data_IF_224831378471
#
_entry.id   IF_224831378471
#
_cell.length_a   1.000
_cell.length_b   1.000
_cell.length_c   1.000
_cell.angle_alpha   90.00
_cell.angle_beta   90.00
_cell.angle_gamma   90.00
#
_symmetry.space_group_name_H-M   'P 1'
#
loop_
_entity.id
_entity.type
_entity.pdbx_description
1 polymer ?
#
# COMPACT_ATOMS: atom_id res chain seq x y z
N UNK A 1 56.46 -12.32 -23.37
CA UNK A 1 55.59 -11.46 -22.41
C UNK A 1 54.28 -12.21 -22.60
N UNK A 2 54.14 -12.91 -21.21
CA UNK A 2 52.45 -13.48 -21.07
C UNK A 2 51.68 -12.19 -20.77
N UNK A 3 50.60 -12.20 -21.76
CA UNK A 3 49.55 -10.92 -21.75
C UNK A 3 48.72 -11.88 -20.62
N UNK A 4 48.83 -11.22 -19.67
CA UNK A 4 47.69 -10.78 -18.93
C UNK A 4 46.49 -10.04 -19.33
N UNK A 5 45.51 -11.29 -19.97
CA UNK A 5 43.96 -10.81 -20.24
C UNK A 5 43.59 -10.52 -19.05
N UNK A 6 42.78 -9.20 -18.15
CA UNK A 6 42.18 -9.02 -17.38
C UNK A 6 40.90 -9.14 -17.55
N UNK A 7 40.40 -10.40 -17.42
CA UNK A 7 38.81 -10.84 -17.69
C UNK A 7 38.38 -9.56 -16.75
N UNK A 8 38.03 -8.52 -17.54
CA UNK A 8 36.21 -8.21 -16.75
C UNK A 8 35.35 -8.63 -16.48
N UNK A 9 35.23 -9.13 -15.65
CA UNK A 9 33.89 -9.88 -15.33
C UNK A 9 33.01 -9.07 -15.34
N UNK A 10 31.93 -8.71 -16.14
CA UNK A 10 30.43 -8.16 -16.58
C UNK A 10 30.24 -7.91 -15.01
N UNK A 11 30.00 -6.85 -14.48
CA UNK A 11 28.91 -6.08 -13.41
C UNK A 11 27.71 -7.48 -13.72
N UNK A 12 27.35 -6.97 -11.64
CA UNK A 12 25.80 -7.98 -11.84
C UNK A 12 24.80 -7.42 -13.04
N UNK A 13 23.95 -8.25 -13.57
CA UNK A 13 22.63 -8.09 -14.43
C UNK A 13 22.10 -7.14 -13.78
N UNK A 14 21.28 -6.11 -14.76
CA UNK A 14 20.80 -5.00 -13.98
C UNK A 14 19.07 -5.39 -14.15
N UNK A 15 18.65 -4.25 -13.10
CA UNK A 15 16.86 -4.72 -13.94
C UNK A 15 16.67 -4.19 -14.84
N UNK A 16 15.58 -4.33 -15.17
CA UNK A 16 14.60 -3.89 -16.62
C UNK A 16 14.69 -2.56 -16.63
N UNK A 17 14.91 -2.04 -17.37
CA UNK A 17 14.53 -0.38 -17.44
C UNK A 17 13.16 0.53 -16.66
N UNK A 18 13.39 0.95 -15.63
CA UNK A 18 12.06 1.80 -15.85
C UNK A 18 12.05 3.09 -14.37
N UNK A 19 10.55 3.51 -14.02
CA UNK A 19 10.96 4.85 -13.14
C UNK A 19 10.01 4.11 -11.99
N UNK A 20 10.53 4.59 -11.18
CA UNK A 20 9.59 4.39 -9.84
C UNK A 20 8.68 5.51 -9.54
N UNK A 21 7.38 5.57 -9.73
CA UNK A 21 6.42 6.17 -9.29
C UNK A 21 5.93 6.60 -7.76
N UNK A 22 5.67 7.41 -7.16
CA UNK A 22 5.39 7.90 -6.24
C UNK A 22 3.63 8.12 -6.29
N UNK A 23 2.85 6.92 -5.22
CA UNK A 23 1.31 6.95 -5.11
C UNK A 23 1.00 6.73 -3.95
N UNK A 24 0.05 7.22 -3.79
CA UNK A 24 -1.49 6.99 -2.84
C UNK A 24 -2.54 6.16 -3.32
N UNK A 25 -2.91 5.07 -2.45
CA UNK A 25 -4.08 4.06 -2.91
C UNK A 25 -5.06 4.23 -2.56
N UNK A 26 -5.13 4.47 -0.86
CA UNK A 26 -6.06 5.18 -0.10
C UNK A 26 -6.45 6.67 0.11
N UNK A 27 -7.29 7.16 -0.44
CA UNK A 27 -7.71 8.74 -0.28
C UNK A 27 -8.77 9.45 -0.48
N UNK A 28 -9.55 10.02 0.10
CA UNK A 28 -10.72 10.49 0.40
C UNK A 28 -11.02 11.77 -0.30
N UNK A 29 -12.05 11.92 -0.60
CA UNK A 29 -12.35 13.38 -1.16
C UNK A 29 -13.48 13.76 -0.96
N UNK A 30 -14.22 15.05 -0.59
CA UNK A 30 -14.92 16.06 -0.45
C UNK A 30 -16.11 16.00 -1.24
N UNK A 31 -16.22 15.20 -1.78
CA UNK A 31 -16.90 14.96 -3.28
C UNK A 31 -18.04 13.52 -3.16
N UNK A 32 -17.25 12.66 -2.32
CA UNK A 32 -17.79 11.10 -2.11
C UNK A 32 -17.68 10.32 -0.85
N UNK A 33 -16.58 11.13 0.12
CA UNK A 33 -16.66 11.23 1.54
C UNK A 33 -17.22 12.19 2.66
N UNK A 34 -18.08 11.87 3.36
CA UNK A 34 -18.33 13.17 4.11
C UNK A 34 -17.95 13.30 5.38
N UNK A 35 -16.62 12.41 5.60
CA UNK A 35 -15.98 13.07 6.85
C UNK A 35 -14.52 13.73 6.67
N UNK A 36 -14.75 14.40 5.29
CA UNK A 36 -13.66 15.40 4.95
C UNK A 36 -14.19 16.69 5.38
N UNK A 37 -13.00 17.57 5.54
CA UNK A 37 -13.25 19.40 5.53
C UNK A 37 -14.20 19.66 4.20
N UNK A 38 -14.41 19.16 3.60
CA UNK A 38 -15.00 20.17 2.30
C UNK A 38 -14.27 20.85 1.26
N UNK A 39 -12.75 20.35 1.00
CA UNK A 39 -12.00 21.15 0.65
C UNK A 39 -11.19 20.00 -0.46
N UNK A 40 -11.03 18.74 -0.69
CA UNK A 40 -10.79 17.87 -1.51
C UNK A 40 -11.65 17.86 -2.39
N UNK A 41 -10.98 18.18 -3.76
CA UNK A 41 -12.02 18.66 -4.82
C UNK A 41 -10.92 18.13 -6.18
N UNK A 42 -11.64 17.78 -6.99
CA UNK A 42 -10.24 17.59 -8.38
C UNK A 42 -10.08 18.69 -8.69
N UNK A 43 -10.43 19.65 -8.88
CA UNK A 43 -9.50 21.43 -9.14
C UNK A 43 -8.31 21.73 -8.06
N UNK A 44 -8.20 21.32 -6.79
CA UNK A 44 -7.21 21.22 -6.03
C UNK A 44 -5.94 20.42 -5.93
N UNK A 45 -6.68 18.78 -6.82
CA UNK A 45 -5.85 17.93 -6.23
C UNK A 45 -4.51 17.81 -7.32
N UNK A 46 -4.22 18.32 -8.43
CA UNK A 46 -2.95 19.02 -9.13
C UNK A 46 -1.89 19.38 -7.93
N UNK A 47 -2.84 20.43 -7.36
CA UNK A 47 -2.08 21.06 -6.40
C UNK A 47 -1.10 20.45 -4.83
N UNK A 48 -2.07 19.51 -4.54
CA UNK A 48 -2.16 18.35 -3.63
C UNK A 48 -0.81 17.13 -3.82
N UNK A 49 -0.84 16.87 -4.42
CA UNK A 49 0.08 15.80 -5.38
C UNK A 49 1.26 16.47 -5.34
N UNK A 50 1.49 17.49 -5.81
CA UNK A 50 2.87 18.58 -6.40
C UNK A 50 3.24 18.64 -4.83
N UNK A 51 2.52 19.32 -3.77
CA UNK A 51 3.30 19.69 -2.51
C UNK A 51 3.52 18.44 -1.74
N UNK A 52 2.70 16.85 -1.85
CA UNK A 52 3.13 16.05 -1.35
C UNK A 52 3.97 14.83 -2.00
N UNK A 53 4.59 15.92 -3.48
CA UNK A 53 5.43 14.67 -3.70
C UNK A 53 5.13 13.38 -4.70
N UNK A 54 3.74 13.21 -5.19
CA UNK A 54 3.31 12.07 -5.61
C UNK A 54 2.96 12.54 -6.72
N UNK A 55 3.30 11.65 -7.85
CA UNK A 55 2.83 11.06 -9.35
C UNK A 55 1.59 11.07 -9.57
N UNK A 56 0.84 10.11 -9.14
CA UNK A 56 -0.25 9.42 -8.82
C UNK A 56 -0.97 9.46 -7.56
N UNK A 57 -2.07 9.42 -7.81
CA UNK A 57 -3.41 8.68 -6.77
C UNK A 57 -4.68 7.80 -7.29
N UNK A 58 -4.96 6.88 -5.94
CA UNK A 58 -6.36 6.70 -6.27
C UNK A 58 -7.31 7.36 -4.96
N UNK A 59 -8.62 7.51 -5.75
CA UNK A 59 -9.70 8.21 -5.05
C UNK A 59 -10.63 6.90 -4.50
N UNK A 60 -10.74 6.38 -3.25
CA UNK A 60 -11.09 5.66 -2.62
C UNK A 60 -12.29 5.67 -2.08
N UNK A 61 -13.29 6.98 -2.27
CA UNK A 61 -14.15 7.24 -0.92
C UNK A 61 -15.03 6.39 -0.66
N UNK A 62 -15.59 6.07 0.76
CA UNK A 62 -16.35 5.40 1.46
C UNK A 62 -17.72 5.13 0.68
N UNK A 63 -18.12 3.80 0.15
CA UNK A 63 -19.33 3.33 -0.23
C UNK A 63 -20.32 3.67 0.67
N UNK A 64 -20.20 4.09 1.94
CA UNK A 64 -21.19 4.40 3.03
C UNK A 64 -21.64 5.69 3.02
N UNK A 65 -20.77 6.47 2.46
CA UNK A 65 -20.75 7.89 3.41
C UNK A 65 -20.81 8.64 1.79
N UNK A 66 -20.65 8.34 0.44
CA UNK A 66 -21.32 8.68 -0.98
C UNK A 66 -22.46 8.92 -0.87
N UNK A 67 -23.05 9.89 -0.91
CA UNK A 67 -24.12 10.49 -0.47
C UNK A 67 -24.89 11.20 0.62
N UNK A 68 -24.16 11.58 1.37
CA UNK A 68 -24.49 12.24 2.76
C UNK A 68 -24.42 14.02 2.59
N UNK A 69 -24.06 14.72 1.78
CA UNK A 69 -24.10 15.59 1.63
C UNK A 69 -25.60 16.90 1.24
N UNK A 70 -26.39 16.23 1.86
CA UNK A 70 -27.78 16.40 2.22
C UNK A 70 -27.81 16.35 3.71
N UNK A 71 -27.30 15.89 4.73
CA UNK A 71 -28.17 15.41 5.81
C UNK A 71 -29.11 16.59 6.85
N UNK A 72 -30.10 16.45 7.08
CA UNK A 72 -30.67 17.48 7.88
C UNK A 72 -30.19 17.87 9.59
N UNK A 73 -29.67 16.06 10.26
CA UNK A 73 -29.47 16.17 11.35
C UNK A 73 -28.36 16.84 11.99
N UNK A 74 -27.24 16.60 10.75
CA UNK A 74 -25.51 17.05 10.62
C UNK A 74 -24.97 16.24 11.87
N UNK A 75 -25.55 15.14 12.00
CA UNK A 75 -24.82 13.63 12.49
C UNK A 75 -25.09 12.87 11.15
N UNK A 76 -23.99 12.13 10.48
CA UNK A 76 -23.70 11.71 9.34
C UNK A 76 -23.96 9.94 9.48
N UNK A 77 -23.87 9.33 10.29
CA UNK A 77 -23.88 8.16 10.93
C UNK A 77 -25.46 7.65 10.48
N UNK A 78 -26.54 8.62 10.89
CA UNK A 78 -27.64 8.49 10.74
C UNK A 78 -28.67 8.76 9.79
N UNK A 79 -27.93 9.20 8.64
CA UNK A 79 -28.18 9.42 7.12
C UNK A 79 -28.48 8.05 6.26
N UNK A 80 -29.62 8.12 5.82
CA UNK A 80 -29.76 7.05 5.10
C UNK A 80 -28.90 7.22 3.28
N UNK A 81 -27.68 6.46 3.46
CA UNK A 81 -26.98 6.56 2.45
C UNK A 81 -27.65 6.25 1.23
N UNK A 82 -27.53 7.37 0.03
CA UNK A 82 -28.26 6.92 -1.42
C UNK A 82 -27.44 6.27 -1.99
N UNK A 83 -25.87 5.90 -1.69
CA UNK A 83 -25.23 4.84 -2.57
C UNK A 83 -24.22 6.28 -3.05
N UNK A 84 -23.16 5.23 -3.76
CA UNK A 84 -21.90 6.45 -4.49
C UNK A 84 -22.24 7.39 -4.98
N UNK A 85 -22.59 8.56 -4.59
CA UNK A 85 -22.78 9.51 -5.55
C UNK A 85 -21.12 10.06 -5.82
N UNK A 86 -20.41 9.40 -6.52
CA UNK A 86 -19.02 9.51 -7.72
C UNK A 86 -19.80 9.86 -8.71
N UNK A 87 -19.92 10.99 -8.80
CA UNK A 87 -20.17 12.02 -10.16
C UNK A 87 -19.02 11.45 -11.24
N UNK A 88 -19.30 11.23 -12.53
CA UNK A 88 -17.83 11.38 -13.42
C UNK A 88 -17.29 12.44 -13.44
N UNK A 89 -16.71 13.09 -12.18
CA UNK A 89 -16.10 14.24 -12.24
C UNK A 89 -14.51 13.98 -12.84
N UNK A 90 -14.43 14.94 -13.72
CA UNK A 90 -13.00 15.55 -14.60
C UNK A 90 -11.52 15.53 -13.25
N UNK A 91 -11.09 13.90 -13.60
CA UNK A 91 -10.34 14.04 -12.15
C UNK A 91 -8.89 14.06 -13.46
N UNK A 92 -8.03 14.68 -12.96
CA UNK A 92 -6.34 14.49 -13.70
C UNK A 92 -6.02 12.91 -14.40
N UNK A 93 -5.35 13.19 -15.03
CA UNK A 93 -4.84 11.78 -15.70
C UNK A 93 -3.76 11.20 -15.15
N UNK A 94 -3.79 11.48 -14.02
CA UNK A 94 -2.94 10.84 -13.22
C UNK A 94 -3.65 10.21 -11.58
N UNK A 95 -5.06 9.94 -11.73
CA UNK A 95 -5.80 9.92 -10.35
C UNK A 95 -6.97 9.14 -10.88
N UNK A 96 -7.16 8.31 -10.32
CA UNK A 96 -8.21 7.36 -10.93
C UNK A 96 -9.61 7.53 -9.76
N UNK A 97 -10.63 7.19 -9.88
CA UNK A 97 -11.92 6.76 -8.76
C UNK A 97 -11.97 5.44 -9.06
N UNK A 98 -11.86 4.89 -7.50
CA UNK A 98 -11.87 3.51 -7.25
C UNK A 98 -13.20 3.78 -5.87
N UNK A 99 -13.02 2.98 -5.30
CA UNK A 99 -14.14 3.28 -4.36
C UNK A 99 -13.68 2.00 -2.63
N UNK A 100 -13.97 2.80 -1.62
CA UNK A 100 -13.40 1.50 -0.24
C UNK A 100 -15.26 1.58 0.32
N UNK A 101 -15.20 -0.10 -0.06
CA UNK A 101 -16.11 -0.90 0.42
C UNK A 101 -16.42 -1.23 1.69
N UNK A 102 -17.25 0.07 2.52
CA UNK A 102 -16.99 -0.01 3.96
C UNK A 102 -18.07 -0.33 4.56
N UNK A 103 -18.44 -1.31 4.42
CA UNK A 103 -19.98 -2.28 5.32
C UNK A 103 -19.86 -2.10 7.02
N UNK A 104 -20.87 -1.71 6.94
CA UNK A 104 -21.20 -1.70 8.78
C UNK A 104 -22.21 -2.63 9.31
N UNK A 105 -22.22 -2.83 10.66
CA UNK A 105 -23.28 -3.53 11.55
C UNK A 105 -24.43 -2.90 11.73
N UNK A 106 -25.59 -3.34 12.12
CA UNK A 106 -27.07 -2.42 12.92
C UNK A 106 -26.55 -2.21 14.21
N UNK A 107 -27.15 -1.92 15.09
CA UNK A 107 -26.99 -1.78 16.26
C UNK A 107 -27.66 -2.52 17.03
N UNK A 108 -27.34 -3.44 18.03
CA UNK A 108 -26.18 -3.08 18.63
C UNK A 108 -24.77 -3.80 17.92
N UNK A 109 -24.72 -4.27 16.84
CA UNK A 109 -24.07 -5.21 17.04
C UNK A 109 -22.53 -4.46 15.70
N UNK A 110 -22.59 -3.09 15.86
CA UNK A 110 -21.41 -1.85 15.84
C UNK A 110 -19.87 -2.11 15.91
N UNK A 111 -19.87 -3.17 16.40
CA UNK A 111 -18.88 -3.27 17.21
C UNK A 111 -18.42 -4.69 16.71
N UNK A 112 -18.82 -5.49 15.66
CA UNK A 112 -18.25 -6.55 14.91
C UNK A 112 -17.20 -6.13 14.26
N UNK A 113 -16.37 -6.87 13.85
CA UNK A 113 -15.63 -6.57 12.88
C UNK A 113 -16.44 -6.92 11.48
N UNK A 114 -16.19 -6.11 10.26
CA UNK A 114 -16.90 -5.88 8.86
C UNK A 114 -15.45 -5.86 7.81
N UNK A 115 -14.91 -4.70 8.17
CA UNK A 115 -13.57 -4.52 7.17
C UNK A 115 -13.73 -3.44 6.30
N UNK A 116 -13.04 -2.77 5.83
CA UNK A 116 -12.55 -1.93 4.95
C UNK A 116 -11.37 -2.46 3.72
N UNK A 117 -12.23 -2.35 2.28
CA UNK A 117 -11.82 -2.90 1.05
C UNK A 117 -11.70 -2.02 0.00
N UNK A 118 -10.71 -1.64 -0.44
CA UNK A 118 -10.60 -0.64 -1.76
C UNK A 118 -10.29 -1.57 -2.65
N UNK A 119 -11.40 -1.27 -3.83
CA UNK A 119 -11.82 -1.81 -5.31
C UNK A 119 -11.05 -0.57 -6.55
N UNK A 120 -9.62 -1.21 -6.48
CA UNK A 120 -8.81 -0.54 -7.83
C UNK A 120 -9.65 -0.61 -9.11
N UNK A 121 -9.60 -0.23 -10.20
CA UNK A 121 -10.33 -0.20 -11.54
C UNK A 121 -8.67 -1.28 -12.40
N UNK A 122 -8.95 -2.29 -12.54
CA UNK A 122 -7.93 -3.17 -13.36
C UNK A 122 -7.92 -3.00 -14.85
N UNK A 123 -8.61 -2.17 -15.29
CA UNK A 123 -8.47 -1.73 -16.91
C UNK A 123 -7.81 -0.14 -16.95
N UNK A 124 -8.08 0.28 -15.69
CA UNK A 124 -7.54 1.95 -15.40
C UNK A 124 -8.52 2.42 -16.01
N UNK A 125 -9.55 1.82 -16.14
CA UNK A 125 -10.63 3.28 -16.31
C UNK A 125 -11.54 3.22 -15.06
N UNK A 126 -11.82 4.67 -14.56
CA UNK A 126 -12.63 4.45 -13.08
C UNK A 126 -13.80 3.71 -13.97
N UNK A 127 -13.96 3.31 -12.72
CA UNK A 127 -15.85 2.47 -12.47
C UNK A 127 -16.39 3.55 -13.04
N UNK A 128 -17.45 2.86 -13.83
CA UNK A 128 -18.91 3.67 -14.62
C UNK A 128 -19.70 3.82 -13.69
N UNK A 129 -19.58 4.20 -12.62
CA UNK A 129 -20.82 4.66 -11.93
C UNK A 129 -20.20 3.50 -10.55
N UNK A 130 -21.60 3.99 -9.10
CA UNK A 130 -20.71 2.73 -8.35
C UNK A 130 -21.92 2.08 -7.52
N UNK A 131 -23.00 2.27 -8.24
CA UNK A 131 -24.13 1.94 -8.05
C UNK A 131 -24.48 0.36 -8.20
N UNK A 132 -23.36 -0.72 -8.49
CA UNK A 132 -22.99 -2.16 -8.34
C UNK A 132 -22.14 -2.81 -7.10
N UNK A 133 -22.01 -1.79 -6.10
CA UNK A 133 -20.87 -1.95 -5.21
C UNK A 133 -22.09 -1.74 -3.97
N UNK A 134 -22.43 -2.80 -3.39
CA UNK A 134 -23.29 -2.72 -1.96
C UNK A 134 -22.57 -3.12 -0.29
N UNK A 135 -22.86 -2.26 -0.18
CA UNK A 135 -22.36 -2.44 1.69
C UNK A 135 -23.60 -2.69 2.44
N UNK A 136 -24.61 -2.08 2.05
CA UNK A 136 -26.69 -1.71 2.55
C UNK A 136 -27.32 -2.42 2.11
N UNK A 137 -28.20 -3.17 3.25
CA UNK A 137 -28.52 -2.65 4.36
C UNK A 137 -27.42 -3.07 5.51
N UNK A 138 -27.28 -2.43 6.68
CA UNK A 138 -25.83 -2.53 7.67
C UNK A 138 -26.59 -3.97 7.61
N UNK A 139 -24.89 -4.43 7.96
CA UNK A 139 -24.89 -6.52 8.64
C UNK A 139 -25.40 -7.35 7.76
N UNK A 140 -25.46 -6.67 6.01
CA UNK A 140 -25.42 -8.02 5.10
C UNK A 140 -23.89 -8.32 4.29
N UNK A 141 -23.26 -6.88 4.60
CA UNK A 141 -22.51 -7.53 3.41
C UNK A 141 -21.04 -7.55 4.52
N UNK A 142 -19.98 -8.75 4.02
CA UNK A 142 -19.24 -9.30 5.28
C UNK A 142 -17.76 -8.40 4.27
N UNK A 143 -16.25 -8.49 4.97
CA UNK A 143 -15.51 -8.21 3.93
C UNK A 143 -14.95 -9.28 2.60
N UNK A 144 -15.57 -10.06 3.46
CA UNK A 144 -15.40 -11.30 2.02
C UNK A 144 -16.15 -11.25 1.22
N UNK A 145 -17.68 -10.62 0.91
CA UNK A 145 -18.47 -9.71 0.53
C UNK A 145 -17.99 -8.89 -0.34
N UNK A 146 -17.30 -8.23 0.15
CA UNK A 146 -16.46 -6.85 -0.02
C UNK A 146 -15.71 -7.34 -1.42
N UNK A 147 -14.38 -8.08 -0.93
CA UNK A 147 -13.85 -8.74 -1.62
C UNK A 147 -14.38 -9.19 -3.14
N UNK A 148 -15.38 -10.31 -2.87
CA UNK A 148 -16.18 -10.97 -3.90
C UNK A 148 -16.66 -9.87 -4.85
N UNK A 149 -17.27 -9.06 -4.28
CA UNK A 149 -17.61 -7.53 -5.28
C UNK A 149 -16.59 -6.86 -6.14
N UNK A 150 -15.44 -6.39 -5.55
CA UNK A 150 -14.53 -6.39 -6.22
C UNK A 150 -14.01 -7.05 -7.41
N UNK A 151 -13.66 -8.08 -7.14
CA UNK A 151 -13.20 -9.17 -8.07
C UNK A 151 -14.29 -9.05 -9.34
N UNK A 152 -15.57 -9.54 -8.69
CA UNK A 152 -16.90 -9.78 -10.18
C UNK A 152 -16.45 -8.31 -11.04
N UNK A 153 -16.40 -7.35 -10.11
CA UNK A 153 -16.63 -6.19 -11.09
C UNK A 153 -15.00 -5.95 -11.69
N UNK A 154 -14.03 -7.00 -11.79
CA UNK A 154 -13.12 -6.51 -12.42
C UNK A 154 -12.23 -5.54 -11.76
N UNK A 155 -11.90 -5.58 -10.56
CA UNK A 155 -10.95 -4.55 -9.26
C UNK A 155 -10.05 -5.43 -8.98
N UNK A 156 -9.13 -4.81 -8.62
CA UNK A 156 -7.97 -4.93 -7.28
C UNK A 156 -8.16 -4.82 -6.16
N UNK A 157 -8.37 -5.90 -5.79
CA UNK A 157 -9.01 -5.93 -3.84
C UNK A 157 -7.73 -5.81 -2.90
N UNK A 158 -8.00 -4.64 -2.33
CA UNK A 158 -6.89 -4.50 -1.16
C UNK A 158 -7.58 -4.23 0.30
N UNK A 159 -7.85 -5.13 0.93
CA UNK A 159 -7.43 -4.98 2.35
C UNK A 159 -7.18 -4.20 3.14
N UNK A 160 -7.88 -2.81 3.71
CA UNK A 160 -7.69 -1.49 4.16
C UNK A 160 -7.34 -2.40 5.73
N UNK A 161 -6.22 -1.08 6.41
CA UNK A 161 -5.82 -1.51 7.68
C UNK A 161 -6.69 -2.30 8.49
N UNK A 162 -6.32 -3.89 8.59
CA UNK A 162 -6.99 -4.55 8.94
C UNK A 162 -7.18 -5.24 10.40
N UNK A 163 -6.30 -4.53 11.18
CA UNK A 163 -6.43 -4.18 12.52
C UNK A 163 -6.52 -2.82 12.79
N UNK A 164 -7.83 -2.19 13.11
CA UNK A 164 -7.74 -0.85 13.04
C UNK A 164 -8.37 -0.59 14.71
N UNK A 165 -8.37 0.44 15.38
CA UNK A 165 -8.37 0.70 16.87
C UNK A 165 -10.36 0.96 16.93
N UNK A 166 -11.08 0.78 15.90
CA UNK A 166 -12.15 0.74 15.81
C UNK A 166 -12.78 -0.36 15.16
N UNK A 167 -13.44 -1.18 16.15
CA UNK A 167 -13.58 -2.74 15.97
C UNK A 167 -14.68 -3.03 14.43
N UNK A 168 -15.08 -2.37 14.08
CA UNK A 168 -15.78 -2.69 13.08
C UNK A 168 -15.45 -2.24 11.66
N UNK A 169 -14.24 -1.22 11.52
CA UNK A 169 -13.08 -1.16 10.62
C UNK A 169 -12.40 -2.55 10.37
N UNK A 170 -11.98 -3.41 11.58
CA UNK A 170 -11.26 -4.33 11.64
C UNK A 170 -11.71 -5.24 10.62
N UNK A 171 -10.63 -5.92 9.24
CA UNK A 171 -11.24 -6.92 8.81
C UNK A 171 -11.31 -7.88 9.25
N UNK A 172 -12.88 -8.81 8.84
CA UNK A 172 -13.55 -10.01 9.25
C UNK A 172 -12.75 -11.54 9.33
N UNK A 173 -11.70 -11.41 8.05
CA UNK A 173 -11.38 -12.07 7.59
C UNK A 173 -12.00 -13.34 7.16
N UNK A 174 -13.30 -13.30 6.61
CA UNK A 174 -14.61 -14.08 6.01
C UNK A 174 -13.50 -14.78 4.60
N UNK A 175 -13.02 -13.96 4.02
CA UNK A 175 -12.49 -14.00 3.00
C UNK A 175 -11.01 -14.09 3.02
N UNK A 176 -10.16 -14.76 2.35
CA UNK A 176 -8.34 -14.63 2.27
C UNK A 176 -8.46 -14.27 0.83
N UNK A 177 -9.38 -14.18 -0.36
CA UNK A 177 -8.83 -14.14 -1.64
C UNK A 177 -8.80 -12.57 -2.58
N UNK A 178 -8.22 -11.98 -1.01
CA UNK A 178 -7.90 -10.19 -1.52
C UNK A 178 -6.10 -10.63 -2.29
N UNK A 179 -6.39 -9.39 -3.05
CA UNK A 179 -4.89 -9.74 -3.70
C UNK A 179 -3.50 -8.24 -3.26
N UNK A 180 -4.27 -7.88 -2.14
CA UNK A 180 -3.46 -6.50 -1.75
C UNK A 180 -3.58 -6.74 -0.03
N UNK A 181 -2.81 -6.14 0.89
CA UNK A 181 -3.14 -5.90 2.21
C UNK A 181 -2.41 -4.44 2.57
N UNK A 182 -2.94 -4.12 2.78
CA UNK A 182 -2.75 -2.16 3.47
C UNK A 182 -1.46 -2.55 4.83
N UNK A 183 -0.35 -2.57 4.99
CA UNK A 183 0.69 -3.49 6.08
C UNK A 183 1.15 -2.05 6.62
N UNK A 184 0.78 -0.86 6.21
CA UNK A 184 1.31 0.69 6.88
C UNK A 184 -0.09 1.39 6.27
N UNK A 185 -0.75 1.84 7.56
CA UNK A 185 -2.36 2.79 6.99
C UNK A 185 -1.39 4.55 7.49
N UNK A 186 -2.23 5.53 6.82
CA UNK A 186 -1.21 7.07 7.90
C UNK A 186 -2.37 6.66 8.99
N UNK A 187 -1.66 8.20 9.79
CA UNK A 187 -1.57 8.28 11.05
C UNK A 187 -0.62 9.72 11.65
N UNK A 188 -0.29 9.56 12.33
CA UNK A 188 0.87 10.37 13.01
C UNK A 188 2.73 9.60 12.66
N UNK A 189 2.83 8.15 12.18
CA UNK A 189 3.49 7.31 12.43
C UNK A 189 3.18 5.34 12.35
N UNK A 190 4.07 5.18 12.34
CA UNK A 190 3.99 3.36 12.17
C UNK A 190 3.46 2.86 13.33
N UNK A 191 2.65 2.53 13.26
CA UNK A 191 1.75 1.78 14.83
C UNK A 191 1.34 0.44 15.17
N UNK A 192 1.40 0.15 16.16
CA UNK A 192 1.36 -1.91 16.70
C UNK A 192 0.06 -2.36 15.56
N UNK A 193 -0.59 -1.67 15.13
CA UNK A 193 -1.50 -2.03 14.24
C UNK A 193 -1.40 -2.72 13.00
N UNK A 194 -0.51 -1.44 12.17
CA UNK A 194 0.09 -1.90 11.09
C UNK A 194 1.66 -2.92 11.76
N UNK A 195 2.13 -3.37 12.88
CA UNK A 195 2.88 -3.99 12.91
C UNK A 195 2.45 -5.74 12.84
N UNK A 196 0.75 -5.51 12.78
CA UNK A 196 -0.06 -6.77 13.13
C UNK A 196 -0.69 -7.30 11.86
N UNK A 197 -0.66 -6.08 10.85
CA UNK A 197 -0.96 -6.16 9.40
C UNK A 197 0.28 -6.74 8.65
N UNK A 198 1.82 -6.39 9.41
CA UNK A 198 2.84 -6.85 8.96
C UNK A 198 3.05 -8.28 8.88
N UNK A 199 2.80 -8.62 10.11
CA UNK A 199 2.51 -9.91 10.20
C UNK A 199 1.70 -10.89 9.56
N UNK A 200 0.40 -9.79 9.57
CA UNK A 200 -0.26 -11.10 8.63
C UNK A 200 -0.13 -10.97 7.26
N UNK A 201 0.70 -10.66 6.59
CA UNK A 201 1.08 -10.39 5.40
C UNK A 201 2.20 -11.45 5.22
N UNK A 202 3.18 -11.26 6.16
CA UNK A 202 4.15 -12.32 6.39
C UNK A 202 3.51 -13.67 6.31
N UNK A 203 2.73 -14.09 7.06
CA UNK A 203 2.10 -15.20 7.17
C UNK A 203 1.76 -15.80 6.14
N UNK A 204 0.88 -14.77 4.81
CA UNK A 204 0.46 -15.23 3.65
C UNK A 204 1.93 -15.75 3.12
N UNK A 205 2.81 -14.63 2.84
CA UNK A 205 3.86 -14.90 1.88
C UNK A 205 4.48 -15.76 1.92
N UNK A 206 4.73 -16.43 3.55
CA UNK A 206 5.23 -17.62 4.21
C UNK A 206 4.69 -19.46 3.64
N UNK A 207 3.03 -18.76 3.03
CA UNK A 207 1.98 -20.18 2.39
C UNK A 207 2.82 -20.02 1.04
N UNK A 208 3.38 -19.19 0.42
CA UNK A 208 3.34 -19.08 -1.04
C UNK A 208 2.46 -18.15 -2.03
N UNK A 209 1.90 -17.29 -1.43
CA UNK A 209 0.40 -16.02 -1.73
C UNK A 209 1.47 -14.99 -1.85
N UNK A 210 1.12 -14.41 -3.44
CA UNK A 210 1.59 -12.93 -3.75
C UNK A 210 0.42 -11.90 -3.16
N UNK A 211 0.61 -11.82 -1.89
CA UNK A 211 -0.34 -10.48 -1.48
C UNK A 211 0.88 -9.42 -1.46
N UNK A 212 0.59 -8.28 -2.58
CA UNK A 212 0.87 -6.69 -2.06
C UNK A 212 1.02 -6.13 -0.95
N UNK A 213 1.88 -5.93 -0.61
CA UNK A 213 2.04 -5.08 0.43
C UNK A 213 1.62 -3.51 0.21
N UNK A 214 1.07 -2.91 0.54
CA UNK A 214 0.52 -1.50 0.33
C UNK A 214 0.84 -0.60 1.76
N UNK A 215 0.42 0.18 1.43
CA UNK A 215 0.92 1.47 2.12
C UNK A 215 0.68 3.10 1.11
N UNK A 216 -1.03 3.40 2.35
CA UNK A 216 -1.53 4.39 2.08
C UNK A 216 -2.25 4.89 2.95
N UNK A 217 -1.92 6.45 2.87
CA UNK A 217 -2.69 8.01 3.63
C UNK A 217 -4.15 7.67 4.69
N UNK A 218 -5.04 7.07 3.55
CA UNK A 218 -6.30 7.35 4.37
C UNK A 218 -6.71 8.83 4.54
N UNK A 219 -5.72 9.68 3.43
CA UNK A 219 -6.13 11.09 3.96
C UNK A 219 -7.32 11.46 3.59
N UNK A 220 -8.18 12.04 4.15
CA UNK A 220 -9.78 13.13 4.43
C UNK A 220 -9.38 14.56 4.39
N UNK A 221 -8.29 14.99 4.37
CA UNK A 221 -7.63 16.03 4.43
C UNK A 221 -6.57 16.76 3.71
N UNK A 222 -6.71 16.69 1.84
CA UNK A 222 -5.31 16.98 1.55
C UNK A 222 -4.61 18.10 1.66
N UNK A 223 -4.91 19.00 2.55
CA UNK A 223 -4.61 19.93 3.10
C UNK A 223 -3.27 20.08 4.32
N UNK A 224 -3.70 18.48 4.73
CA UNK A 224 -2.66 18.23 6.13
C UNK A 224 -1.84 18.42 6.22
N UNK A 225 -1.08 18.65 7.03
CA UNK A 225 0.70 19.66 7.12
C UNK A 225 1.14 17.34 7.83
N UNK A 226 1.71 17.56 7.19
CA UNK A 226 2.83 16.02 7.51
C UNK A 226 3.47 15.76 8.38
N UNK A 227 3.29 15.00 9.77
CA UNK A 227 2.53 13.70 8.98
C UNK A 227 1.24 13.59 9.55
N UNK A 228 0.52 14.79 9.93
CA UNK A 228 -0.75 14.89 9.99
C UNK A 228 -0.98 14.58 11.57
N UNK A 229 -2.66 13.59 12.03
CA UNK A 229 -2.47 13.59 12.88
C UNK A 229 -3.30 11.68 13.21
N UNK A 230 -3.75 10.90 13.76
CA UNK A 230 -4.43 9.88 13.71
C UNK A 230 -5.53 9.43 13.36
N UNK A 231 -6.54 11.06 12.80
CA UNK A 231 -7.82 11.00 12.48
C UNK A 231 -7.68 11.29 10.88
N UNK A 232 -6.28 12.64 10.90
CA UNK A 232 -5.92 13.33 9.99
C UNK A 232 -4.63 12.83 9.34
N UNK A 233 -4.38 12.31 8.59
CA UNK A 233 -3.03 11.73 8.41
C UNK A 233 -2.69 12.42 7.12
N UNK A 234 -1.18 12.84 6.84
CA UNK A 234 -1.29 13.64 5.43
C UNK A 234 -1.16 13.06 4.30
N UNK A 235 -1.78 12.90 2.93
CA UNK A 235 -1.70 12.58 1.96
C UNK A 235 -0.07 12.10 1.48
N UNK A 236 -0.54 10.77 1.30
CA UNK A 236 1.09 10.28 0.79
C UNK A 236 1.95 9.46 2.16
N UNK A 237 1.18 9.60 3.11
CA UNK A 237 1.71 9.10 4.60
C UNK A 237 1.46 8.00 4.95
N UNK A 238 1.89 6.73 4.63
CA UNK A 238 2.99 6.61 3.72
C UNK A 238 2.54 6.50 2.62
N UNK A 239 3.85 6.31 1.91
CA UNK A 239 3.95 6.30 0.19
C UNK A 239 4.09 4.46 -0.32
N UNK A 240 3.33 4.45 -1.16
CA UNK A 240 3.19 3.46 -2.18
C UNK A 240 4.26 3.65 -3.14
N UNK A 241 5.11 3.28 -3.86
CA UNK A 241 6.42 3.59 -4.64
C UNK A 241 6.14 2.44 -5.86
N UNK A 242 5.92 2.81 -7.01
CA UNK A 242 5.78 1.70 -8.10
C UNK A 242 6.95 1.87 -9.16
N UNK A 243 7.01 0.68 -9.35
CA UNK A 243 8.53 0.49 -10.91
C UNK A 243 7.93 0.36 -11.76
N UNK A 244 7.44 1.13 -12.54
CA UNK A 244 6.85 0.85 -14.02
C UNK A 244 7.51 0.62 -14.88
N UNK A 245 7.69 0.39 -16.22
CA UNK A 245 8.34 -0.41 -17.48
C UNK A 245 7.60 0.02 -18.61
N UNK A 246 8.38 0.87 -19.79
CA UNK A 246 7.68 1.18 -20.95
C UNK A 246 6.62 2.55 -20.65
N UNK A 247 5.29 1.75 -21.18
CA UNK A 247 4.08 2.08 -21.15
C UNK A 247 3.18 2.02 -20.09
N UNK A 248 3.79 0.91 -18.87
CA UNK A 248 2.92 0.67 -18.08
C UNK A 248 1.97 1.66 -17.51
N UNK A 249 1.04 1.25 -16.57
CA UNK A 249 0.10 2.21 -15.43
C UNK A 249 0.98 2.08 -14.31
N UNK A 250 0.89 2.90 -13.78
CA UNK A 250 0.89 2.55 -12.29
C UNK A 250 0.42 1.24 -11.41
N UNK A 251 -0.67 0.92 -11.74
CA UNK A 251 -1.42 -0.02 -11.48
C UNK A 251 -1.05 -1.22 -12.25
N UNK A 252 -0.71 -1.36 -12.76
CA UNK A 252 0.16 -2.71 -13.49
C UNK A 252 1.01 -3.22 -12.96
N UNK A 253 2.09 -1.91 -12.19
CA UNK A 253 3.26 -2.44 -11.96
C UNK A 253 2.90 -2.75 -10.24
N UNK A 254 1.66 -2.81 -9.30
CA UNK A 254 1.52 -2.51 -8.42
C UNK A 254 1.08 -3.91 -8.09
N UNK A 255 0.18 -4.79 -9.10
CA UNK A 255 -0.64 -5.78 -9.39
C UNK A 255 0.57 -6.51 -9.80
N UNK A 256 1.87 -6.64 -10.53
CA UNK A 256 3.23 -7.61 -10.69
C UNK A 256 3.97 -7.12 -9.39
N UNK A 257 3.28 -6.73 -8.23
CA UNK A 257 3.70 -6.73 -6.90
C UNK A 257 5.60 -5.99 -6.60
N UNK A 258 5.34 -4.62 -7.94
CA UNK A 258 6.53 -4.18 -8.17
C UNK A 258 6.74 -2.60 -7.01
N UNK A 259 6.53 -3.39 -5.51
CA UNK A 259 6.42 -2.14 -4.74
C UNK A 259 7.29 -1.95 -4.14
N UNK A 260 7.25 -0.46 -3.53
CA UNK A 260 8.17 -0.30 -2.46
C UNK A 260 7.38 0.97 -1.09
N UNK A 261 7.07 0.32 0.06
CA UNK A 261 6.34 1.28 0.99
C UNK A 261 7.29 1.73 1.37
N UNK A 262 7.37 3.12 1.75
CA UNK A 262 8.23 4.35 2.44
C UNK A 262 7.48 5.22 3.46
N UNK A 263 7.60 5.94 4.31
CA UNK A 263 7.62 7.35 4.83
C UNK A 263 8.78 7.63 4.32
N UNK A 264 8.20 9.62 3.60
CA UNK A 264 8.83 10.48 3.51
C UNK A 264 10.27 10.50 3.75
N UNK A 265 11.38 10.68 3.31
CA UNK A 265 12.65 11.17 3.62
C UNK A 265 13.64 9.22 4.12
N UNK A 266 12.93 8.42 3.63
CA UNK A 266 13.16 7.05 3.56
C UNK A 266 13.41 6.49 2.38
N UNK A 267 14.69 6.00 1.78
CA UNK A 267 14.36 5.40 0.51
C UNK A 267 15.25 3.71 0.93
N UNK A 268 14.11 2.73 0.15
CA UNK A 268 14.70 1.28 0.27
C UNK A 268 14.92 0.69 -1.33
N UNK A 269 15.82 0.05 -1.41
CA UNK A 269 16.25 -0.69 -2.89
C UNK A 269 16.50 -2.50 -2.45
N UNK A 270 15.69 -3.11 -3.37
CA UNK A 270 16.23 -4.74 -3.48
C UNK A 270 16.22 -4.69 -4.65
N UNK A 271 17.40 -5.39 -5.05
CA UNK A 271 17.73 -6.17 -5.87
C UNK A 271 18.46 -7.43 -6.31
N UNK A 272 17.91 -8.23 -6.56
CA UNK A 272 18.10 -9.75 -6.49
C UNK A 272 19.07 -10.39 -7.96
N UNK A 273 20.00 -10.91 -8.04
CA UNK A 273 20.53 -11.08 -9.56
C UNK A 273 21.05 -12.53 -9.31
N UNK A 274 21.07 -13.48 -10.54
CA UNK A 274 21.79 -14.57 -10.56
C UNK A 274 22.85 -14.73 -11.59
N UNK A 275 23.19 -15.59 -12.25
CA UNK A 275 24.07 -16.14 -13.32
C UNK A 275 23.76 -14.89 -14.57
N UNK A 276 22.58 -14.83 -14.65
CA UNK A 276 21.73 -14.07 -16.00
C UNK A 276 21.00 -12.66 -16.45
N UNK A 277 20.25 -13.07 -14.76
CA UNK A 277 19.27 -12.46 -14.82
C UNK A 277 18.90 -11.35 -13.63
N UNK A 278 18.42 -10.22 -13.31
CA UNK A 278 18.05 -9.63 -11.92
C UNK A 278 16.81 -9.32 -12.05
N UNK A 279 16.03 -9.46 -10.53
CA UNK A 279 15.19 -9.24 -10.30
C UNK A 279 14.79 -8.03 -9.14
N UNK A 280 13.63 -7.61 -8.99
CA UNK A 280 13.32 -6.64 -7.94
C UNK A 280 12.05 -7.25 -7.26
N UNK A 281 11.51 -6.45 -6.31
CA UNK A 281 10.07 -6.85 -5.74
C UNK A 281 9.16 -7.25 -7.01
N UNK A 282 8.26 -8.20 -6.51
CA UNK A 282 7.28 -8.64 -6.81
C UNK A 282 7.96 -9.67 -8.18
N UNK A 283 9.23 -9.93 -8.18
CA UNK A 283 10.00 -11.15 -9.31
C UNK A 283 10.55 -11.75 -8.96
N UNK A 284 10.86 -13.34 -9.79
CA UNK A 284 11.52 -14.10 -9.75
C UNK A 284 12.86 -14.42 -10.04
N UNK A 285 13.99 -14.57 -9.56
CA UNK A 285 15.00 -14.55 -10.39
C UNK A 285 15.27 -16.67 -9.79
N UNK A 286 15.97 -17.42 -10.80
CA UNK A 286 16.19 -18.53 -10.70
C UNK A 286 17.62 -19.10 -10.35
N UNK A 287 18.10 -20.13 -9.60
CA UNK A 287 19.39 -20.60 -9.41
C UNK A 287 19.55 -19.87 -8.34
N UNK A 288 21.10 -20.00 -7.63
CA UNK A 288 22.05 -19.74 -7.18
C UNK A 288 21.69 -18.10 -6.75
N UNK A 289 21.85 -16.75 -5.66
CA UNK A 289 21.51 -15.82 -6.64
C UNK A 289 22.39 -14.71 -5.04
N UNK A 290 22.14 -12.94 -5.53
CA UNK A 290 23.23 -12.69 -4.35
C UNK A 290 21.97 -11.33 -4.36
N UNK A 291 21.42 -11.11 -3.29
CA UNK A 291 20.97 -9.95 -3.01
C UNK A 291 21.82 -8.86 -2.82
N UNK A 292 21.23 -7.87 -3.05
CA UNK A 292 21.64 -6.43 -3.15
C UNK A 292 20.63 -5.21 -2.31
N UNK A 293 20.95 -5.28 -0.58
CA UNK A 293 19.71 -3.68 -0.36
C UNK A 293 20.73 -3.03 -0.27
N UNK A 294 20.17 -1.77 -0.75
CA UNK A 294 20.38 0.02 -0.24
C UNK A 294 19.51 0.28 0.58
N UNK A 295 19.56 1.33 1.36
CA UNK A 295 18.37 2.12 2.38
C UNK A 295 19.37 3.28 2.40
N UNK A 296 18.81 4.81 2.40
CA UNK A 296 18.86 5.75 3.41
C UNK A 296 17.58 6.38 3.87
N UNK A 297 18.41 7.04 5.53
CA UNK A 297 16.81 8.01 5.92
C UNK A 297 17.41 8.71 6.83
N UNK A 298 16.62 9.93 6.71
CA UNK A 298 17.01 11.06 7.38
C UNK A 298 16.66 10.72 9.38
N UNK A 299 15.93 9.56 9.58
CA UNK A 299 15.10 9.33 10.84
C UNK A 299 16.24 8.37 11.50
N UNK A 300 16.46 8.85 13.04
CA UNK A 300 17.72 8.44 13.78
C UNK A 300 17.08 6.86 14.24
N UNK A 301 18.04 5.45 14.40
CA UNK A 301 17.69 4.75 15.40
C UNK A 301 17.33 3.08 14.51
N UNK A 302 17.65 3.46 13.49
CA UNK A 302 16.72 2.36 12.27
C UNK A 302 17.45 1.39 12.22
N UNK A 303 17.38 0.51 11.23
CA UNK A 303 18.09 -0.64 11.10
C UNK A 303 17.76 -1.16 9.56
N UNK A 304 19.02 -1.56 8.47
CA UNK A 304 18.30 -2.19 7.46
C UNK A 304 18.45 -3.45 7.61
N UNK A 305 17.16 -4.35 6.74
CA UNK A 305 17.10 -5.86 7.20
C UNK A 305 16.75 -6.52 6.15
N UNK A 306 17.15 -7.38 5.73
CA UNK A 306 17.19 -8.35 4.58
C UNK A 306 16.59 -9.86 5.25
N UNK A 307 14.98 -10.07 5.27
CA UNK A 307 14.42 -10.77 5.63
C UNK A 307 13.69 -12.25 4.73
N UNK A 308 13.50 -13.06 5.13
CA UNK A 308 12.70 -14.51 4.65
C UNK A 308 11.34 -14.01 4.20
N UNK A 309 10.35 -14.57 3.59
CA UNK A 309 9.20 -14.44 3.86
C UNK A 309 8.26 -15.07 4.88
N UNK A 310 8.70 -15.72 6.21
CA UNK A 310 8.66 -16.52 7.06
C UNK A 310 9.50 -15.98 8.58
N UNK A 311 9.73 -14.56 8.34
CA UNK A 311 10.15 -13.46 9.42
C UNK A 311 11.54 -13.66 9.67
N UNK A 312 12.00 -14.57 9.27
CA UNK A 312 13.61 -14.88 9.69
C UNK A 312 14.50 -13.44 9.30
N UNK A 313 15.27 -12.64 10.06
CA UNK A 313 16.00 -12.06 9.43
C UNK A 313 17.55 -12.63 8.70
N UNK A 314 17.71 -12.34 7.94
CA UNK A 314 19.02 -12.80 7.14
C UNK A 314 20.14 -12.18 7.05
N UNK A 315 20.06 -10.63 7.09
CA UNK A 315 21.08 -9.88 7.32
C UNK A 315 20.07 -8.58 7.97
N UNK A 316 21.50 -7.79 8.58
CA UNK A 316 20.70 -6.75 9.37
C UNK A 316 22.26 -5.86 9.89
N UNK A 317 22.12 -4.35 9.51
CA UNK A 317 23.03 -3.52 9.48
C UNK A 317 22.11 -2.07 10.58
N UNK A 318 22.94 -1.26 11.45
CA UNK A 318 22.33 -0.57 12.18
C UNK A 318 22.28 1.01 10.73
N UNK A 319 21.18 1.76 10.56
CA UNK A 319 21.31 2.21 9.46
C UNK A 319 22.57 3.82 9.76
N UNK A 320 23.42 4.38 9.15
CA UNK A 320 24.19 5.11 8.93
C UNK A 320 24.27 5.89 7.88
N UNK A 321 22.94 7.18 7.18
CA UNK A 321 23.06 7.85 5.71
C UNK A 321 22.53 6.50 5.01
N UNK A 322 23.54 6.69 4.31
CA UNK A 322 23.37 5.71 3.19
C UNK A 322 24.23 4.19 3.98
N UNK A 323 23.13 3.16 3.85
CA UNK A 323 23.49 1.83 4.25
C UNK A 323 23.20 0.74 3.10
N UNK A 324 23.83 -0.31 3.16
CA UNK A 324 23.91 -1.10 2.18
C UNK A 324 24.42 -2.44 2.89
N UNK A 325 23.53 -4.24 2.31
CA UNK A 325 23.81 -5.05 2.52
C UNK A 325 23.87 -5.63 1.36
N UNK A 326 24.88 -6.96 1.31
CA UNK A 326 24.93 -7.72 0.01
C UNK A 326 25.13 -9.11 0.90
N UNK A 327 24.26 -10.57 0.36
CA UNK A 327 24.02 -11.32 0.77
C UNK A 327 23.73 -12.69 -0.31
N UNK A 328 24.53 -13.49 -0.16
CA UNK A 328 24.44 -14.65 -0.85
C UNK A 328 23.00 -15.63 -1.03
N UNK A 329 22.21 -15.92 -1.82
CA UNK A 329 20.96 -16.78 -1.46
C UNK A 329 21.58 -18.37 -2.04
N UNK A 330 20.43 -18.81 -1.37
CA UNK A 330 20.17 -20.19 -1.90
C UNK A 330 18.53 -20.73 -2.20
N UNK A 331 18.37 -21.23 -3.57
CA UNK A 331 17.15 -21.60 -4.12
C UNK A 331 16.47 -21.85 -3.22
N UNK A 332 14.76 -21.58 -3.27
CA UNK A 332 14.11 -22.04 -2.97
C UNK A 332 13.26 -21.19 -1.29
N UNK A 333 13.93 -19.87 -1.71
CA UNK A 333 13.30 -18.87 -0.32
C UNK A 333 12.73 -17.43 -1.08
N UNK A 334 11.85 -17.33 -0.66
CA UNK A 334 10.99 -15.48 -1.08
C UNK A 334 11.97 -14.24 0.27
N UNK A 335 12.64 -13.41 0.02
CA UNK A 335 13.29 -12.50 0.42
C UNK A 335 12.57 -10.97 0.58
N UNK A 336 12.61 -10.40 1.40
CA UNK A 336 11.90 -8.84 1.12
C UNK A 336 13.05 -8.03 1.87
N UNK A 337 13.41 -6.42 1.56
CA UNK A 337 13.67 -5.81 2.75
C UNK A 337 13.29 -4.91 3.41
N UNK A 338 13.61 -4.54 4.62
CA UNK A 338 12.42 -3.01 5.45
C UNK A 338 13.98 -2.13 6.37
N UNK A 339 13.67 -1.10 6.21
CA UNK A 339 13.81 -0.38 6.76
C UNK A 339 13.10 0.19 8.48
N UNK A 340 13.71 -0.55 9.41
CA UNK A 340 13.06 -1.13 10.82
C UNK A 340 13.32 -0.91 12.13
N UNK A 341 12.74 -0.11 12.74
CA UNK A 341 13.51 0.02 14.40
C UNK A 341 14.01 -1.01 14.87
N UNK A 342 14.87 -0.97 15.90
CA UNK A 342 15.64 -2.12 16.42
C UNK A 342 14.98 -3.12 17.19
N UNK A 343 13.57 -2.33 17.98
CA UNK A 343 12.73 -3.08 18.54
C UNK A 343 11.38 -2.97 18.23
N UNK A 344 10.45 -4.18 17.44
CA UNK A 344 9.76 -4.01 17.03
C UNK A 344 8.57 -4.26 17.84
N UNK A 345 8.63 -3.85 19.34
CA UNK A 345 7.63 -3.31 20.11
C UNK A 345 7.31 -2.21 20.21
N UNK A 346 8.74 -1.31 19.96
CA UNK A 346 8.84 0.00 19.99
C UNK A 346 8.03 0.28 19.46
N UNK A 347 6.55 1.01 20.15
CA UNK A 347 5.47 1.71 18.77
C UNK A 347 6.31 2.72 18.27
N UNK A 348 6.34 3.21 17.20
CA UNK A 348 7.24 4.02 16.60
C UNK A 348 6.81 4.99 16.98
N UNK A 349 7.76 6.10 17.55
CA UNK A 349 7.85 7.22 18.31
C UNK A 349 8.88 7.90 16.92
N UNK A 350 9.24 6.82 15.96
CA UNK A 350 10.16 7.32 15.12
C UNK A 350 9.82 6.90 13.71
N UNK A 351 9.98 8.24 12.93
CA UNK A 351 9.77 8.11 11.07
C UNK A 351 10.91 7.34 10.60
N UNK A 352 10.25 7.12 9.23
CA UNK A 352 11.22 6.63 8.34
C UNK A 352 11.20 5.00 7.83
N UNK A 353 9.97 4.29 8.59
CA UNK A 353 9.77 3.17 8.05
C UNK A 353 9.65 2.61 6.48
N UNK A 354 10.35 1.70 6.20
CA UNK A 354 9.96 1.07 4.91
C UNK A 354 10.08 -0.33 4.39
N UNK A 355 9.75 -1.00 4.03
CA UNK A 355 9.51 -1.92 2.87
C UNK A 355 9.05 -2.88 1.67
N UNK A 356 9.45 -3.59 0.91
CA UNK A 356 9.29 -3.79 -0.30
C UNK A 356 8.52 -5.26 -0.07
N UNK A 357 8.27 -5.25 -1.65
CA UNK A 357 7.79 -6.87 -1.55
C UNK A 357 8.48 -7.72 -2.01
N UNK A 358 8.07 -8.88 -1.21
CA UNK A 358 9.19 -9.70 -1.91
C UNK A 358 9.75 -10.28 -3.33
N UNK A 359 10.95 -10.78 -3.30
CA UNK A 359 11.37 -11.05 -4.42
C UNK A 359 11.80 -13.09 -4.07
N UNK A 360 11.42 -13.49 -5.31
CA UNK A 360 11.58 -15.16 -5.32
C UNK A 360 12.41 -15.72 -5.66
N UNK A 361 13.23 -16.72 -5.26
CA UNK A 361 14.23 -16.98 -5.86
C UNK A 361 14.11 -18.93 -5.59
N UNK A 362 13.87 -19.24 -6.99
CA UNK A 362 13.70 -20.30 -7.43
C UNK A 362 14.48 -21.17 -7.93
#
# INVERSE_FOLDING_TARGET
>A
MISLLLACTPGPPQLPPGTWLAGDLHVHSSVGSNDTDGLGTPDVLPGALEAAGLDFVFITDHSNSAGSMGCPTGDVEDCPNQGPELSGLPWPDNAWAAIEISPIHELPQSAEPTGHVSCLPLDGVSFPGLDHFEDRPPGTVTGGDAVAQCKEHGGFAIVNHPYAAVPWIEYDWTSEDFDALEVYNGGTRFDPSDAESIAAWEDRIAQGRAIVPIGASDCHRWGTVAPGDLLNPALGWPTTHAHVRGDERPLDAIVAGRVVISEPGTTLSLIVWGETAAAGPGETVTGPATASVEASTTSPGLQLQLKRAGGEILASAPMQGTTSLELELEPGIAVYARVWPKDPDTPAQTGGVALTHVVWIE
#
